data_IF_653983402696
#
_entry.id   IF_653983402696
#
_cell.length_a   1.000
_cell.length_b   1.000
_cell.length_c   1.000
_cell.angle_alpha   90.00
_cell.angle_beta   90.00
_cell.angle_gamma   90.00
#
_symmetry.space_group_name_H-M   'P 1'
#
loop_
_entity.id
_entity.type
_entity.pdbx_description
1 polymer ?
#
# COMPACT_ATOMS: atom_id res chain seq x y z
N UNK A 1 29.96 -11.19 7.84
CA UNK A 1 31.01 -10.92 8.26
C UNK A 1 31.21 -9.47 8.02
N UNK A 2 31.97 -8.59 9.21
CA UNK A 2 32.04 -6.88 9.31
C UNK A 2 33.38 -6.89 8.53
N UNK A 3 33.27 -5.81 7.79
CA UNK A 3 34.95 -5.00 7.19
C UNK A 3 35.46 -4.70 8.29
N UNK A 4 35.02 -4.74 9.95
CA UNK A 4 36.13 -4.19 11.62
C UNK A 4 36.16 -5.41 11.59
N UNK A 5 35.58 -6.99 11.59
CA UNK A 5 36.29 -8.20 12.18
C UNK A 5 37.51 -8.41 11.48
N UNK A 6 38.33 -7.87 10.39
CA UNK A 6 39.22 -8.00 9.46
C UNK A 6 40.33 -7.28 10.31
N UNK A 7 40.51 -6.46 10.86
CA UNK A 7 41.27 -5.34 11.54
C UNK A 7 41.76 -6.13 13.22
N UNK A 8 43.17 -6.22 13.53
CA UNK A 8 43.15 -6.49 14.28
C UNK A 8 42.80 -5.61 15.68
N UNK A 9 42.68 -6.38 16.77
CA UNK A 9 42.15 -5.22 18.26
C UNK A 9 43.80 -4.65 18.64
N UNK A 10 43.48 -2.96 19.23
CA UNK A 10 44.53 -2.64 20.09
C UNK A 10 45.27 -3.52 21.35
N UNK A 11 45.83 -3.29 21.82
CA UNK A 11 46.91 -4.02 23.25
C UNK A 11 45.29 -3.73 24.90
N UNK A 12 45.07 -2.23 24.40
CA UNK A 12 43.84 -1.89 24.80
C UNK A 12 42.93 -1.50 24.63
N UNK A 13 42.05 -2.91 24.10
CA UNK A 13 40.86 -2.87 23.46
C UNK A 13 39.24 -3.19 24.12
N UNK A 14 39.66 -2.86 25.70
CA UNK A 14 39.05 -2.88 26.44
C UNK A 14 38.05 -1.98 26.87
N UNK A 15 38.92 -1.05 26.53
CA UNK A 15 38.96 0.69 26.69
C UNK A 15 37.78 1.29 25.70
N UNK A 16 38.04 0.85 24.55
CA UNK A 16 37.87 1.60 22.95
C UNK A 16 36.38 0.51 23.04
N UNK A 17 36.54 -0.83 23.05
CA UNK A 17 35.16 -1.62 22.66
C UNK A 17 34.17 -0.57 23.02
N UNK A 18 33.09 -0.57 21.53
CA UNK A 18 31.45 -0.55 21.94
C UNK A 18 31.10 -1.10 20.71
N UNK A 19 29.92 -0.86 20.51
CA UNK A 19 28.87 -1.48 19.74
C UNK A 19 28.99 -0.70 17.93
N UNK A 20 29.79 -0.13 17.46
CA UNK A 20 30.25 0.44 16.77
C UNK A 20 31.30 0.34 16.10
N UNK A 21 32.31 -0.74 17.02
CA UNK A 21 33.89 -0.89 16.47
C UNK A 21 33.68 -2.58 16.63
N UNK A 22 34.80 -3.29 16.18
CA UNK A 22 34.97 -4.52 16.62
C UNK A 22 36.27 -4.86 17.33
N UNK A 23 35.91 -4.77 18.91
CA UNK A 23 36.98 -4.84 19.90
C UNK A 23 38.07 -3.49 19.84
N UNK A 24 37.57 -2.06 19.55
CA UNK A 24 37.93 -1.05 19.28
C UNK A 24 38.75 -0.41 17.80
N UNK A 25 38.77 -1.89 17.36
CA UNK A 25 39.28 -1.59 15.86
C UNK A 25 38.30 -1.42 14.66
N UNK A 26 38.80 -0.50 13.98
CA UNK A 26 37.71 0.24 12.49
C UNK A 26 38.34 -0.02 11.43
N UNK A 27 37.24 -0.47 10.45
CA UNK A 27 37.58 -0.49 9.31
C UNK A 27 37.01 0.79 8.31
N UNK A 28 38.49 1.78 8.55
CA UNK A 28 37.99 3.50 7.96
C UNK A 28 38.74 3.31 6.68
N UNK A 29 37.93 3.98 5.08
CA UNK A 29 38.44 4.30 3.81
C UNK A 29 39.63 2.67 3.95
N UNK A 30 38.96 1.95 3.75
CA UNK A 30 39.29 0.49 3.69
C UNK A 30 41.03 -0.09 4.45
N UNK A 31 40.93 1.47 5.19
CA UNK A 31 42.18 0.76 6.35
C UNK A 31 41.96 0.44 7.51
N UNK A 32 42.48 -0.10 8.38
CA UNK A 32 42.49 -1.06 9.66
C UNK A 32 42.78 0.99 10.84
N UNK A 33 42.00 0.64 11.39
CA UNK A 33 42.10 1.94 12.70
C UNK A 33 41.50 2.08 13.98
N UNK A 34 41.91 2.75 14.68
CA UNK A 34 41.64 2.32 16.26
C UNK A 34 40.82 3.26 16.76
N UNK A 35 39.80 3.40 17.31
CA UNK A 35 38.75 4.39 18.42
C UNK A 35 39.56 5.01 19.35
N UNK A 36 40.31 5.22 18.74
CA UNK A 36 41.62 6.17 20.07
C UNK A 36 41.34 7.48 20.07
N UNK A 37 40.90 8.67 18.97
CA UNK A 37 40.77 9.61 18.91
C UNK A 37 39.98 10.55 20.21
N UNK A 38 40.56 11.51 20.44
CA UNK A 38 40.08 12.13 21.73
C UNK A 38 39.45 13.29 21.07
N UNK A 39 39.01 14.34 22.23
CA UNK A 39 38.75 15.73 22.00
C UNK A 39 39.86 17.12 21.20
N UNK A 40 39.47 17.25 19.94
CA UNK A 40 40.49 18.25 19.52
C UNK A 40 41.35 17.87 18.73
N UNK A 41 41.19 16.14 18.67
CA UNK A 41 42.35 15.70 17.59
C UNK A 41 41.82 15.35 16.05
N UNK A 42 42.52 15.49 15.49
CA UNK A 42 41.81 15.43 14.00
C UNK A 42 41.36 14.10 13.57
N UNK A 43 40.14 13.62 13.56
CA UNK A 43 39.21 12.41 13.20
C UNK A 43 39.41 12.00 11.75
N UNK A 44 39.17 10.46 11.52
CA UNK A 44 38.76 10.06 10.31
C UNK A 44 37.95 9.71 10.33
N UNK A 45 36.80 9.80 8.87
CA UNK A 45 35.25 9.80 8.43
C UNK A 45 35.41 9.15 7.48
N UNK A 46 34.41 8.49 7.66
CA UNK A 46 34.55 7.45 5.99
C UNK A 46 32.58 7.26 5.83
N UNK A 47 32.09 7.63 5.04
CA UNK A 47 30.83 7.66 4.68
C UNK A 47 30.14 6.75 3.71
N UNK A 48 29.36 6.26 3.60
CA UNK A 48 28.84 5.22 2.71
C UNK A 48 27.46 5.11 2.43
N UNK A 49 27.29 5.35 1.19
CA UNK A 49 25.85 5.76 0.84
C UNK A 49 25.77 4.80 0.50
N UNK A 50 23.90 4.14 0.84
CA UNK A 50 23.17 2.89 -0.12
C UNK A 50 22.57 3.79 -0.88
N UNK A 51 22.21 3.15 -2.02
CA UNK A 51 20.81 3.63 -3.08
C UNK A 51 20.32 2.59 -2.86
N UNK A 52 18.90 2.60 -2.64
CA UNK A 52 17.49 1.66 -2.33
C UNK A 52 16.46 2.06 -3.42
N UNK A 53 15.86 1.50 -4.16
CA UNK A 53 14.84 1.40 -4.78
C UNK A 53 13.05 1.04 -3.94
N UNK A 54 12.69 2.56 -3.61
CA UNK A 54 11.26 2.07 -2.95
C UNK A 54 10.46 2.11 -3.52
N UNK A 55 9.24 1.38 -2.70
CA UNK A 55 8.12 0.44 -3.24
C UNK A 55 7.86 1.27 -4.83
N UNK A 56 7.74 2.14 -4.82
CA UNK A 56 7.14 2.80 -6.02
C UNK A 56 8.00 3.52 -7.05
N UNK A 57 9.33 2.82 -7.24
CA UNK A 57 10.70 2.98 -8.11
C UNK A 57 11.48 4.14 -7.87
N UNK A 58 11.02 5.03 -6.58
CA UNK A 58 11.50 6.22 -6.10
C UNK A 58 13.08 5.57 -5.64
N UNK A 59 13.88 6.63 -6.13
CA UNK A 59 15.37 6.23 -5.12
C UNK A 59 15.65 6.84 -4.41
N UNK A 60 16.00 5.74 -3.19
CA UNK A 60 16.07 6.57 -1.53
C UNK A 60 17.80 6.25 -1.32
N UNK A 61 18.34 7.35 -0.57
CA UNK A 61 19.33 7.60 -0.28
C UNK A 61 19.82 7.13 1.43
N UNK A 62 20.49 6.33 1.63
CA UNK A 62 20.98 6.12 3.11
C UNK A 62 22.10 6.48 3.35
N UNK A 63 22.81 7.16 3.86
CA UNK A 63 24.16 7.59 4.29
C UNK A 63 24.41 6.72 5.61
N UNK A 64 25.18 6.20 5.83
CA UNK A 64 25.91 5.81 7.04
C UNK A 64 27.23 6.78 7.30
N UNK A 65 27.27 7.17 8.30
CA UNK A 65 28.44 7.62 8.58
C UNK A 65 29.41 7.05 9.47
N UNK A 66 30.89 6.82 9.63
CA UNK A 66 31.40 6.31 10.46
C UNK A 66 33.17 6.82 11.22
N UNK A 67 33.66 6.73 12.21
CA UNK A 67 34.77 7.49 12.94
C UNK A 67 35.34 7.03 13.51
N UNK A 68 36.96 7.69 13.85
CA UNK A 68 37.49 6.62 14.80
C UNK A 68 37.56 7.27 16.16
N UNK A 69 36.86 8.70 16.31
CA UNK A 69 36.44 8.95 17.56
C UNK A 69 36.59 8.42 18.94
N UNK A 70 37.00 8.16 20.16
CA UNK A 70 36.23 7.57 20.97
C UNK A 70 35.18 7.64 22.03
N UNK A 71 34.49 6.52 21.47
CA UNK A 71 32.81 6.05 22.00
C UNK A 71 32.97 5.87 23.52
N UNK A 72 31.90 5.85 23.84
CA UNK A 72 30.45 7.53 23.73
C UNK A 72 31.07 8.90 23.19
N UNK A 73 32.04 9.01 23.95
CA UNK A 73 32.33 10.42 24.67
C UNK A 73 32.14 11.68 23.29
N UNK A 74 32.59 10.93 22.37
CA UNK A 74 33.23 12.06 20.90
C UNK A 74 32.66 11.43 20.20
N UNK A 75 32.13 12.13 18.75
CA UNK A 75 32.30 11.67 17.66
C UNK A 75 32.50 12.77 16.74
N UNK A 76 32.77 12.48 15.64
CA UNK A 76 33.58 13.42 14.30
C UNK A 76 32.82 14.42 14.00
N UNK A 77 32.88 15.95 13.98
CA UNK A 77 32.34 16.89 13.08
C UNK A 77 33.00 16.57 11.67
N UNK A 78 31.79 16.76 11.23
CA UNK A 78 32.30 16.37 9.57
C UNK A 78 33.03 17.62 8.74
N UNK A 79 32.21 18.73 9.16
CA UNK A 79 32.76 20.46 8.70
C UNK A 79 34.10 20.70 9.21
N UNK A 80 34.49 20.25 10.41
CA UNK A 80 35.88 20.61 11.21
C UNK A 80 36.49 19.57 11.19
N UNK A 81 36.36 18.45 11.01
CA UNK A 81 37.06 17.25 10.81
C UNK A 81 37.80 16.54 12.65
N UNK A 82 37.54 17.07 13.81
CA UNK A 82 37.56 17.06 14.60
C UNK A 82 36.85 16.33 15.72
N UNK A 83 37.22 15.78 16.84
CA UNK A 83 36.27 14.51 17.66
C UNK A 83 35.82 15.65 18.69
N UNK A 84 34.49 16.00 18.99
CA UNK A 84 33.63 16.56 19.84
C UNK A 84 33.09 15.57 20.59
N UNK A 85 32.12 16.65 21.60
CA UNK A 85 31.76 15.65 22.67
C UNK A 85 30.54 15.48 22.05
N UNK A 86 30.30 14.00 22.42
CA UNK A 86 28.63 13.60 21.87
C UNK A 86 27.42 14.54 22.91
N UNK A 87 26.61 14.54 22.27
CA UNK A 87 25.31 15.47 23.32
C UNK A 87 24.74 14.11 24.20
N UNK A 88 24.32 14.42 25.53
CA UNK A 88 23.48 13.62 25.81
C UNK A 88 22.31 13.41 25.80
N UNK A 89 21.65 11.93 26.04
CA UNK A 89 20.36 11.85 25.55
C UNK A 89 19.24 12.63 25.97
N UNK A 90 18.59 13.02 25.30
CA UNK A 90 17.22 14.01 25.33
C UNK A 90 17.60 15.22 25.28
N UNK A 91 18.96 15.78 24.78
CA UNK A 91 18.91 17.32 24.02
C UNK A 91 18.29 17.47 22.73
N UNK A 92 17.21 18.47 22.31
CA UNK A 92 16.98 18.39 21.13
C UNK A 92 18.01 18.34 20.22
N UNK A 93 18.14 17.30 19.18
CA UNK A 93 18.72 17.32 17.71
C UNK A 93 17.94 17.38 16.88
N UNK A 94 18.18 18.09 15.73
CA UNK A 94 17.90 18.14 14.26
C UNK A 94 18.08 16.65 13.92
N UNK A 95 17.49 15.67 13.98
CA UNK A 95 17.62 14.17 13.92
C UNK A 95 16.67 14.84 12.13
N UNK A 96 17.12 14.14 11.09
CA UNK A 96 16.64 14.06 10.22
C UNK A 96 15.22 12.75 10.07
N UNK A 97 14.22 13.01 9.62
CA UNK A 97 13.38 11.86 9.64
C UNK A 97 14.07 10.27 8.95
N UNK A 98 13.60 9.65 9.76
CA UNK A 98 14.18 8.28 8.41
C UNK A 98 13.46 8.33 7.20
N UNK A 99 13.66 7.45 6.20
CA UNK A 99 13.49 7.16 4.86
C UNK A 99 11.30 6.62 5.47
N UNK A 100 12.11 5.51 6.15
CA UNK A 100 10.56 4.68 6.31
C UNK A 100 9.79 5.49 6.83
N UNK A 101 9.82 6.92 7.51
CA UNK A 101 8.54 7.85 8.31
C UNK A 101 7.52 7.82 7.05
N UNK A 102 5.97 7.22 7.89
CA UNK A 102 5.30 7.14 6.54
C UNK A 102 4.67 8.89 6.19
N UNK A 103 4.80 8.71 4.55
CA UNK A 103 4.73 10.03 3.71
C UNK A 103 3.56 10.68 4.26
N UNK A 104 3.71 11.47 5.16
CA UNK A 104 1.99 12.38 5.31
C UNK A 104 1.69 13.14 4.21
N UNK A 105 1.05 12.82 3.72
CA UNK A 105 0.04 13.27 2.59
C UNK A 105 -0.68 14.65 2.93
N UNK A 106 -0.85 15.24 2.33
CA UNK A 106 -1.69 16.58 2.38
C UNK A 106 -3.13 16.08 2.72
N UNK A 107 -3.76 16.72 4.28
CA UNK A 107 -5.00 16.36 4.69
C UNK A 107 -5.96 16.30 3.01
N UNK A 108 -6.00 17.19 2.70
CA UNK A 108 -6.77 17.23 0.91
C UNK A 108 -6.25 16.44 -0.09
N UNK A 109 -5.71 15.83 -0.25
CA UNK A 109 -5.51 14.63 -0.80
C UNK A 109 -6.25 13.10 -0.56
N UNK A 110 -6.40 13.08 0.71
CA UNK A 110 -7.07 12.47 1.35
C UNK A 110 -8.61 12.18 1.22
N UNK A 111 -9.08 13.93 1.28
CA UNK A 111 -10.34 13.94 0.70
C UNK A 111 -10.67 13.98 -0.87
N UNK A 112 -10.22 14.42 -1.31
CA UNK A 112 -10.35 14.20 -2.84
C UNK A 112 -10.88 12.59 -3.09
N UNK A 113 -9.46 11.82 -2.73
CA UNK A 113 -9.47 10.21 -3.16
C UNK A 113 -11.04 9.64 -2.25
N UNK A 114 -10.87 10.03 -1.20
CA UNK A 114 -12.58 9.47 -0.35
C UNK A 114 -13.39 9.92 -1.37
N UNK A 115 -13.82 10.98 -1.47
CA UNK A 115 -15.01 11.95 -2.15
C UNK A 115 -14.81 11.06 -3.92
N UNK A 116 -13.57 10.83 -4.43
CA UNK A 116 -14.15 10.10 -5.79
C UNK A 116 -14.21 8.83 -6.02
N UNK A 117 -13.85 7.70 -4.56
CA UNK A 117 -14.32 6.71 -4.76
C UNK A 117 -16.01 6.12 -4.02
N UNK A 118 -16.46 7.20 -3.57
CA UNK A 118 -17.67 7.10 -2.84
C UNK A 118 -18.55 7.28 -4.05
N UNK A 119 -18.21 8.28 -5.02
CA UNK A 119 -19.23 8.87 -6.42
C UNK A 119 -18.95 7.70 -7.18
N UNK A 120 -17.89 6.99 -7.79
CA UNK A 120 -17.91 6.02 -8.48
C UNK A 120 -19.14 4.60 -7.74
N UNK A 121 -18.83 4.38 -6.56
CA UNK A 121 -19.79 3.20 -5.84
C UNK A 121 -21.12 3.84 -6.17
N UNK A 122 -21.57 4.85 -5.95
CA UNK A 122 -23.21 5.83 -5.74
C UNK A 122 -23.46 5.59 -7.58
N UNK A 123 -22.46 6.03 -8.65
CA UNK A 123 -22.71 6.22 -9.79
C UNK A 123 -22.91 4.35 -10.49
N UNK A 124 -22.27 3.40 -9.94
CA UNK A 124 -22.57 2.25 -10.15
C UNK A 124 -23.47 1.29 -9.54
N UNK A 125 -23.64 1.75 -8.30
CA UNK A 125 -25.12 1.24 -7.75
C UNK A 125 -26.55 2.00 -8.68
N UNK A 126 -26.10 3.11 -9.03
CA UNK A 126 -27.17 3.86 -9.64
C UNK A 126 -27.83 2.88 -11.17
N UNK A 127 -26.62 2.95 -11.89
CA UNK A 127 -26.40 2.31 -13.17
C UNK A 127 -27.25 0.69 -13.01
N UNK A 128 -26.74 0.13 -12.31
CA UNK A 128 -27.13 -1.08 -11.88
C UNK A 128 -28.90 -1.12 -11.59
N UNK A 129 -28.84 -0.37 -11.07
CA UNK A 129 -30.80 -0.19 -10.63
C UNK A 129 -31.59 0.24 -11.65
N UNK A 130 -30.74 1.04 -12.35
CA UNK A 130 -31.64 1.49 -14.29
C UNK A 130 -31.79 0.43 -15.11
N UNK A 131 -30.71 -0.43 -15.03
CA UNK A 131 -30.61 -1.16 -16.09
C UNK A 131 -31.35 -2.31 -15.35
N UNK A 132 -31.22 -2.72 -14.12
CA UNK A 132 -32.33 -3.63 -13.30
C UNK A 132 -33.81 -3.33 -13.91
N UNK A 133 -34.13 -1.96 -13.29
CA UNK A 133 -35.30 -1.61 -13.50
C UNK A 133 -36.13 -1.79 -14.96
N UNK A 134 -35.04 -1.11 -15.52
CA UNK A 134 -35.31 -1.37 -17.20
C UNK A 134 -35.65 -3.37 -17.87
N UNK A 135 -34.89 -4.27 -17.45
CA UNK A 135 -34.97 -5.71 -17.55
C UNK A 135 -36.35 -6.12 -16.90
N UNK A 136 -36.46 -5.32 -15.73
CA UNK A 136 -37.60 -5.94 -15.37
C UNK A 136 -38.95 -5.70 -15.73
N UNK A 137 -39.04 -4.44 -16.10
CA UNK A 137 -40.06 -3.95 -17.03
C UNK A 137 -39.91 -4.58 -18.64
N UNK A 138 -39.21 -4.70 -19.12
CA UNK A 138 -39.35 -5.68 -20.70
C UNK A 138 -39.39 -6.84 -20.27
N UNK A 139 -39.22 -7.67 -19.17
CA UNK A 139 -40.09 -8.96 -18.64
C UNK A 139 -40.99 -9.04 -18.34
N UNK A 140 -42.20 -8.09 -17.97
CA UNK A 140 -43.31 -8.16 -17.59
C UNK A 140 -43.95 -7.62 -18.73
N UNK A 141 -43.45 -6.55 -19.69
CA UNK A 141 -43.80 -7.04 -21.14
C UNK A 141 -44.19 -8.38 -21.78
N UNK A 142 -43.04 -8.95 -22.22
CA UNK A 142 -43.30 -10.00 -22.42
C UNK A 142 -44.17 -11.26 -21.77
N UNK A 143 -43.80 -10.76 -20.11
CA UNK A 143 -45.09 -12.11 -19.58
C UNK A 143 -46.53 -11.31 -20.04
N UNK A 144 -47.14 -10.51 -19.93
CA UNK A 144 -48.29 -9.69 -20.16
C UNK A 144 -48.71 -9.92 -21.77
N UNK A 145 -47.46 -10.15 -22.88
CA UNK A 145 -48.36 -10.56 -24.05
C UNK A 145 -48.63 -11.55 -23.86
N UNK A 146 -47.51 -12.74 -23.83
CA UNK A 146 -47.48 -14.20 -23.47
C UNK A 146 -48.95 -14.41 -22.53
N UNK A 147 -49.42 -13.48 -21.49
CA UNK A 147 -50.56 -14.14 -20.91
C UNK A 147 -52.15 -13.00 -21.60
N UNK A 148 -52.04 -12.48 -22.63
CA UNK A 148 -52.89 -12.20 -23.66
C UNK A 148 -53.01 -13.12 -24.76
N UNK A 149 -51.83 -13.71 -25.08
CA UNK A 149 -52.21 -14.96 -26.27
C UNK A 149 -52.58 -15.93 -25.66
N UNK A 150 -52.44 -16.19 -24.62
CA UNK A 150 -53.22 -18.11 -23.41
C UNK A 150 -54.56 -17.69 -23.60
N UNK A 151 -54.78 -16.19 -23.09
CA UNK A 151 -56.30 -16.27 -22.82
C UNK A 151 -57.15 -15.87 -24.43
N UNK A 152 -56.51 -15.35 -24.89
CA UNK A 152 -57.18 -15.62 -26.24
C UNK A 152 -57.34 -16.92 -26.82
N UNK A 153 -56.11 -17.61 -26.88
CA UNK A 153 -56.49 -19.29 -27.31
C UNK A 153 -57.44 -20.17 -26.36
N UNK A 154 -57.82 -19.64 -25.17
CA UNK A 154 -58.74 -20.57 -24.87
C UNK A 154 -60.05 -20.02 -24.47
N UNK A 155 -60.49 -18.67 -24.63
CA UNK A 155 -61.40 -18.13 -25.38
C UNK A 155 -61.66 -18.96 -26.84
N UNK A 156 -60.60 -18.69 -27.68
CA UNK A 156 -61.35 -19.17 -29.10
C UNK A 156 -61.43 -21.16 -29.26
N UNK A 157 -60.71 -21.89 -28.55
CA UNK A 157 -61.02 -22.83 -27.79
C UNK A 157 -62.50 -23.13 -27.46
N UNK A 158 -62.69 -22.25 -26.41
CA UNK A 158 -64.04 -22.76 -25.91
C UNK A 158 -65.16 -22.46 -26.99
N UNK A 159 -64.83 -20.97 -28.04
CA UNK A 159 -66.09 -20.98 -29.13
C UNK A 159 -66.00 -21.95 -29.53
N UNK A 160 -65.05 -22.82 -30.12
CA UNK A 160 -65.20 -23.76 -31.50
C UNK A 160 -66.45 -25.00 -30.43
N UNK A 161 -65.78 -25.04 -29.40
CA UNK A 161 -66.30 -26.47 -28.46
C UNK A 161 -67.80 -26.11 -28.55
N UNK A 162 -68.20 -24.78 -27.65
CA UNK A 162 -69.45 -24.27 -27.80
C UNK A 162 -70.18 -24.77 -29.50
N UNK A 163 -69.61 -23.88 -30.43
CA UNK A 163 -70.28 -23.96 -32.21
C UNK A 163 -70.23 -25.71 -31.96
N UNK A 164 -69.61 -26.62 -31.67
CA UNK A 164 -69.47 -27.57 -32.27
C UNK A 164 -70.48 -28.48 -31.39
N UNK A 165 -70.73 -28.17 -29.75
CA UNK A 165 -71.88 -28.61 -29.33
C UNK A 165 -73.01 -28.40 -29.92
N UNK A 166 -73.20 -26.97 -29.98
CA UNK A 166 -74.52 -26.56 -30.77
C UNK A 166 -75.12 -27.49 -32.30
N UNK A 167 -74.01 -27.70 -32.87
CA UNK A 167 -74.30 -28.46 -34.22
C UNK A 167 -74.62 -29.84 -33.74
N UNK A 168 -73.96 -30.49 -32.81
CA UNK A 168 -74.48 -31.90 -32.10
C UNK A 168 -76.07 -31.76 -31.73
N UNK A 169 -76.32 -30.67 -31.07
CA UNK A 169 -77.62 -30.63 -30.55
C UNK A 169 -78.72 -30.82 -31.84
N UNK A 170 -78.32 -29.80 -32.85
CA UNK A 170 -79.18 -29.80 -33.71
C UNK A 170 -79.45 -30.88 -34.99
N UNK A 171 -78.28 -31.32 -34.94
CA UNK A 171 -78.59 -32.98 -36.11
C UNK A 171 -79.53 -33.67 -35.07
N UNK A 172 -78.94 -34.12 -33.87
CA UNK A 172 -79.53 -34.78 -33.24
C UNK A 172 -81.24 -34.38 -32.96
N UNK A 173 -81.66 -33.30 -32.96
CA UNK A 173 -83.02 -32.82 -32.74
C UNK A 173 -83.94 -32.81 -34.32
N UNK A 174 -83.20 -33.08 -35.26
CA UNK A 174 -83.62 -33.36 -37.09
C UNK A 174 -83.76 -34.70 -36.83
N UNK A 175 -83.68 -36.21 -36.04
CA UNK A 175 -83.78 -37.41 -36.28
C UNK A 175 -84.49 -37.91 -35.33
N UNK A 176 -85.34 -37.05 -34.20
CA UNK A 176 -86.30 -37.23 -33.84
C UNK A 176 -87.50 -36.69 -33.89
#
# INVERSE_FOLDING_TARGET
MDRDDQCAPPSNWADLASNQNFNGSLCLKSTCTYANVTLGQTCILDDVTYIDLGPDGEQFSNSVTRHNCKTPQFYCDAGLQVCIPTKSLGVSCVCADPPETPRHVEVWQVVITTISILAAMCATVVVLTLVHKRLRLQRYRQIREYYEEQISLRKTLAALHAAAADRYIDEKGHYE
#
